data_IF_931647084339
#
_entry.id   IF_931647084339
#
_cell.length_a   1.000
_cell.length_b   1.000
_cell.length_c   1.000
_cell.angle_alpha   90.00
_cell.angle_beta   90.00
_cell.angle_gamma   90.00
#
_symmetry.space_group_name_H-M   'P 1'
#
loop_
_entity.id
_entity.type
_entity.pdbx_description
1 polymer ?
#
# COMPACT_ATOMS: atom_id res chain seq x y z
N UNK A 1 51.99 26.19 -34.88
CA UNK A 1 51.29 24.46 -34.99
C UNK A 1 51.51 24.02 -33.04
N UNK A 2 50.09 25.00 -32.49
CA UNK A 2 49.07 23.45 -31.82
C UNK A 2 49.65 22.31 -31.26
N UNK A 3 49.17 22.12 -30.17
CA UNK A 3 48.08 22.80 -29.47
C UNK A 3 48.33 21.79 -27.78
N UNK A 4 48.32 22.95 -26.98
CA UNK A 4 48.15 21.71 -25.59
C UNK A 4 46.81 21.11 -25.60
N UNK A 5 46.66 19.45 -24.95
CA UNK A 5 45.32 18.81 -24.69
C UNK A 5 45.24 18.96 -23.30
N UNK A 6 44.92 19.34 -22.79
CA UNK A 6 44.17 19.64 -21.18
C UNK A 6 42.90 18.50 -20.87
N UNK A 7 43.00 18.27 -19.92
CA UNK A 7 42.27 17.07 -18.97
C UNK A 7 41.21 17.62 -18.61
N UNK A 8 40.16 16.93 -19.28
CA UNK A 8 38.74 17.34 -18.73
C UNK A 8 38.35 16.67 -17.82
N UNK A 9 37.99 17.49 -16.55
CA UNK A 9 37.11 16.17 -15.40
C UNK A 9 35.72 16.16 -16.04
N UNK A 10 35.20 14.80 -15.21
CA UNK A 10 33.75 14.70 -15.40
C UNK A 10 32.42 15.66 -14.55
N UNK A 11 31.23 15.58 -14.83
CA UNK A 11 30.03 16.35 -14.65
C UNK A 11 30.13 15.81 -13.15
N UNK A 12 28.75 17.02 -12.88
CA UNK A 12 27.89 16.44 -12.35
C UNK A 12 26.24 17.07 -13.07
N UNK A 13 25.32 15.50 -13.73
CA UNK A 13 24.89 15.92 -13.73
C UNK A 13 23.57 16.05 -12.23
N UNK A 14 23.08 16.21 -12.03
CA UNK A 14 21.85 16.40 -11.24
C UNK A 14 20.98 17.79 -11.68
N UNK A 15 20.04 17.83 -12.04
CA UNK A 15 18.89 18.94 -12.09
C UNK A 15 17.84 18.77 -10.83
N UNK A 16 18.82 19.88 -10.07
CA UNK A 16 17.67 20.31 -8.90
C UNK A 16 16.13 20.82 -9.29
N UNK A 17 14.96 19.80 -9.42
CA UNK A 17 14.02 20.19 -9.58
C UNK A 17 13.57 20.83 -8.57
N UNK A 18 12.95 22.20 -8.74
CA UNK A 18 12.22 22.98 -8.11
C UNK A 18 11.72 22.54 -6.66
N UNK A 19 12.41 23.29 -6.06
CA UNK A 19 11.70 22.87 -4.30
C UNK A 19 10.07 23.08 -4.31
N UNK A 20 8.80 22.35 -4.09
CA UNK A 20 7.72 22.63 -3.86
C UNK A 20 7.48 23.52 -2.54
N UNK A 21 8.90 22.88 -1.80
CA UNK A 21 8.74 23.35 -0.17
C UNK A 21 9.69 23.66 0.43
N UNK A 22 9.44 24.96 1.06
CA UNK A 22 10.60 25.84 2.12
C UNK A 22 11.16 25.19 2.85
N UNK A 23 12.09 24.36 2.52
CA UNK A 23 13.13 23.41 3.62
C UNK A 23 14.36 24.01 3.05
N UNK A 24 15.55 24.74 3.97
CA UNK A 24 17.17 24.75 3.75
C UNK A 24 17.54 23.42 3.32
N UNK A 25 18.54 23.61 2.60
CA UNK A 25 19.76 22.29 2.72
C UNK A 25 20.15 21.28 3.68
N UNK A 26 19.69 21.89 4.55
CA UNK A 26 20.45 21.26 5.77
C UNK A 26 19.05 20.32 6.17
N UNK A 27 17.75 20.84 6.19
CA UNK A 27 16.75 20.34 6.59
C UNK A 27 16.39 18.88 5.45
N UNK A 28 16.99 19.69 3.87
CA UNK A 28 16.69 18.66 3.07
C UNK A 28 17.61 17.31 3.16
N UNK A 29 18.83 17.56 3.82
CA UNK A 29 19.76 15.91 3.67
C UNK A 29 19.27 15.81 5.02
N UNK A 30 18.27 15.97 5.91
CA UNK A 30 17.72 14.87 7.07
C UNK A 30 16.68 14.60 6.82
N UNK A 31 15.65 15.27 5.54
CA UNK A 31 14.87 14.62 5.35
C UNK A 31 14.91 13.39 4.32
N UNK A 32 16.04 13.73 3.28
CA UNK A 32 16.73 12.85 2.48
C UNK A 32 17.40 11.47 3.35
N UNK A 33 18.31 11.79 4.46
CA UNK A 33 18.76 10.47 5.13
C UNK A 33 17.33 9.98 5.83
N UNK A 34 16.33 10.39 6.36
CA UNK A 34 15.31 9.99 7.00
C UNK A 34 14.55 9.15 6.02
N UNK A 35 14.51 9.26 4.91
CA UNK A 35 13.27 8.41 3.66
C UNK A 35 14.56 7.63 3.24
N UNK A 36 16.01 7.52 3.35
CA UNK A 36 16.62 6.08 3.15
C UNK A 36 16.33 5.53 4.39
N UNK A 37 16.44 5.53 5.32
CA UNK A 37 16.40 4.66 6.91
C UNK A 37 14.11 4.04 6.33
N UNK A 38 13.48 4.95 6.11
CA UNK A 38 12.03 4.57 6.39
C UNK A 38 11.22 5.93 5.73
N UNK A 39 9.89 5.08 4.59
CA UNK A 39 9.50 5.75 3.63
C UNK A 39 7.83 6.45 4.38
N UNK A 40 7.39 5.74 5.31
CA UNK A 40 6.56 5.88 5.89
C UNK A 40 6.37 6.62 7.39
N UNK A 41 5.77 7.83 7.56
CA UNK A 41 6.17 8.51 8.90
C UNK A 41 5.01 7.98 10.30
N UNK A 42 5.91 7.71 11.07
CA UNK A 42 4.60 7.50 12.64
C UNK A 42 5.12 8.51 13.59
N UNK A 43 4.19 8.85 14.15
CA UNK A 43 4.51 9.76 15.46
C UNK A 43 6.09 9.88 16.03
N UNK A 44 6.39 8.94 16.47
CA UNK A 44 7.91 8.77 16.92
C UNK A 44 9.10 9.12 15.64
N UNK A 45 8.73 8.78 14.37
CA UNK A 45 9.77 9.41 13.07
C UNK A 45 9.49 10.76 13.00
N UNK A 46 8.02 11.21 13.16
CA UNK A 46 8.27 12.62 12.87
C UNK A 46 8.88 13.76 14.17
N UNK A 47 8.66 13.07 15.09
CA UNK A 47 8.94 13.72 16.30
C UNK A 47 10.62 13.97 16.52
N UNK A 48 11.60 12.74 15.86
CA UNK A 48 12.77 12.32 15.42
C UNK A 48 13.68 13.46 14.41
N UNK A 49 12.82 13.34 13.35
CA UNK A 49 13.10 14.49 12.19
C UNK A 49 12.65 15.82 13.00
N UNK A 50 11.62 16.29 13.42
CA UNK A 50 11.08 17.44 13.95
C UNK A 50 12.50 18.29 15.26
N UNK A 51 13.10 16.81 15.98
CA UNK A 51 14.33 17.48 16.47
C UNK A 51 15.92 18.01 16.35
N UNK A 52 15.75 17.37 14.73
CA UNK A 52 16.93 17.52 14.08
C UNK A 52 16.53 19.06 12.97
N UNK A 53 15.86 18.86 12.61
CA UNK A 53 15.33 19.99 10.98
C UNK A 53 15.20 21.20 12.29
N UNK A 54 14.53 21.55 13.31
CA UNK A 54 13.93 22.33 14.20
C UNK A 54 12.39 21.97 14.23
N UNK A 55 11.53 22.64 14.98
CA UNK A 55 10.29 22.60 15.05
C UNK A 55 9.41 23.91 14.28
N UNK A 56 9.96 24.61 13.47
CA UNK A 56 9.62 25.55 12.77
C UNK A 56 8.78 25.00 11.63
N UNK A 57 9.36 24.04 11.29
CA UNK A 57 8.69 23.09 10.18
C UNK A 57 7.15 22.19 10.56
N UNK A 58 5.85 22.66 9.73
CA UNK A 58 4.84 21.75 9.96
C UNK A 58 5.01 20.70 10.08
N UNK A 59 3.90 19.36 10.91
CA UNK A 59 3.91 18.08 10.11
C UNK A 59 3.65 17.70 9.11
N UNK A 60 2.80 18.38 8.86
CA UNK A 60 1.68 18.68 7.35
C UNK A 60 3.43 18.90 6.19
N UNK A 61 3.88 19.95 6.15
CA UNK A 61 4.86 20.31 5.41
C UNK A 61 6.17 18.77 4.97
N UNK A 62 6.47 18.15 6.31
CA UNK A 62 7.31 17.08 6.18
C UNK A 62 6.20 15.73 5.65
N UNK A 63 5.47 15.64 5.83
CA UNK A 63 4.43 14.73 5.57
C UNK A 63 3.90 14.55 3.77
N UNK A 64 3.82 15.86 3.35
CA UNK A 64 3.73 15.93 2.16
C UNK A 64 4.94 15.74 1.17
N UNK A 65 6.32 16.10 1.52
CA UNK A 65 7.85 15.95 1.32
C UNK A 65 7.89 14.34 1.06
N UNK A 66 7.64 13.59 2.60
CA UNK A 66 7.44 12.08 2.44
C UNK A 66 6.40 11.38 1.14
N UNK A 67 5.61 12.01 0.82
CA UNK A 67 4.60 11.67 -0.19
C UNK A 67 4.89 11.84 -1.36
N UNK A 68 5.28 12.80 -1.93
CA UNK A 68 6.19 13.21 -3.15
C UNK A 68 7.10 12.55 -3.53
N UNK A 69 7.89 12.13 -1.98
CA UNK A 69 9.39 11.39 -2.60
C UNK A 69 8.85 9.73 -3.11
N UNK A 70 8.15 9.71 -2.40
CA UNK A 70 7.43 7.98 -2.44
C UNK A 70 6.75 8.24 -3.98
N UNK A 71 6.06 8.97 -4.52
CA UNK A 71 5.32 9.10 -5.76
C UNK A 71 6.55 9.04 -6.70
N UNK A 72 7.42 10.10 -6.75
CA UNK A 72 8.43 9.95 -7.37
C UNK A 72 9.19 8.39 -7.68
N UNK A 73 9.57 7.71 -6.48
CA UNK A 73 10.25 6.98 -6.58
C UNK A 73 9.43 5.65 -7.49
N UNK A 74 8.09 5.87 -7.37
CA UNK A 74 7.13 4.72 -7.91
C UNK A 74 7.21 5.13 -9.15
N UNK A 75 7.01 6.10 -9.55
CA UNK A 75 7.03 6.93 -11.24
C UNK A 75 8.94 6.52 -11.45
N UNK A 76 9.47 6.54 -11.14
CA UNK A 76 10.69 6.19 -11.57
C UNK A 76 10.64 4.27 -11.81
N UNK A 77 10.50 3.74 -10.97
CA UNK A 77 11.20 2.28 -10.46
C UNK A 77 9.70 1.40 -9.99
N UNK A 78 8.69 1.99 -9.55
CA UNK A 78 7.54 1.09 -9.37
C UNK A 78 6.60 0.69 -10.37
N UNK A 79 6.90 1.02 -11.75
CA UNK A 79 6.05 0.64 -12.79
C UNK A 79 6.15 -1.78 -12.97
N UNK A 80 5.27 -1.73 -12.92
CA UNK A 80 5.00 -3.21 -13.59
C UNK A 80 4.91 -4.28 -12.17
N UNK A 81 4.79 -5.56 -12.41
CA UNK A 81 4.99 -6.45 -11.95
C UNK A 81 6.33 -6.63 -11.11
N UNK A 82 6.89 -6.93 -9.99
CA UNK A 82 8.31 -7.02 -9.66
C UNK A 82 9.00 -5.57 -9.42
N UNK A 83 8.16 -4.03 -9.22
CA UNK A 83 9.03 -2.69 -9.29
C UNK A 83 9.29 -3.49 -7.52
N UNK A 84 9.05 -4.02 -6.62
CA UNK A 84 9.51 -4.13 -5.35
C UNK A 84 10.87 -4.31 -5.41
N UNK A 85 11.64 -5.02 -6.52
CA UNK A 85 13.22 -5.06 -6.95
C UNK A 85 13.99 -3.87 -6.79
N UNK A 86 12.87 -3.20 -6.95
CA UNK A 86 13.90 -2.03 -7.32
C UNK A 86 13.74 -0.43 -6.33
N UNK A 87 12.19 -0.91 -5.77
CA UNK A 87 11.83 0.44 -4.90
C UNK A 87 12.77 0.11 -3.34
N UNK A 88 12.65 1.23 -2.43
CA UNK A 88 12.76 1.16 -1.31
C UNK A 88 12.12 0.41 -0.45
N UNK A 89 12.85 -0.36 0.75
CA UNK A 89 12.61 -1.82 1.47
C UNK A 89 10.57 -1.22 1.96
N UNK A 90 10.36 0.03 2.99
CA UNK A 90 8.54 -0.53 2.88
C UNK A 90 7.77 -0.12 1.92
N UNK A 91 8.50 0.21 1.02
CA UNK A 91 7.77 0.76 -0.59
C UNK A 91 7.27 -0.72 -1.20
N UNK A 92 8.89 -1.57 -1.62
CA UNK A 92 8.96 -2.62 -2.10
C UNK A 92 8.09 -3.84 -1.46
N UNK A 93 7.93 -3.95 0.03
CA UNK A 93 7.14 -4.55 0.94
C UNK A 93 5.66 -4.48 0.31
N UNK A 94 5.16 -3.28 0.58
CA UNK A 94 4.07 -2.86 -0.20
C UNK A 94 3.33 -3.15 -1.31
N UNK A 95 4.03 -2.69 -2.53
CA UNK A 95 4.26 -2.97 -4.06
C UNK A 95 4.09 -4.94 -4.18
N UNK A 96 5.15 -5.42 -3.14
CA UNK A 96 4.85 -7.00 -3.03
C UNK A 96 3.81 -7.94 -2.75
N UNK A 97 3.27 -6.70 -1.57
CA UNK A 97 1.98 -7.26 -0.45
C UNK A 97 0.94 -7.33 -1.78
N UNK A 98 0.47 -6.03 -2.29
CA UNK A 98 -0.78 -5.67 -3.20
C UNK A 98 -0.20 -7.35 -4.45
N UNK A 99 0.98 -7.26 -4.73
CA UNK A 99 1.04 -7.93 -6.27
C UNK A 99 0.49 -9.40 -6.08
N UNK A 100 0.64 -9.38 -4.69
CA UNK A 100 0.08 -11.51 -3.74
C UNK A 100 -1.42 -10.88 -3.71
N UNK A 101 -2.01 -10.05 -3.32
CA UNK A 101 -3.42 -9.79 -2.69
C UNK A 101 -3.70 -8.11 -2.80
N UNK A 102 -4.55 -7.77 -4.48
CA UNK A 102 -4.79 -6.74 -4.00
C UNK A 102 -6.05 -5.88 -3.44
N UNK A 103 -6.81 -7.37 -2.94
CA UNK A 103 -8.03 -6.87 -2.28
C UNK A 103 -7.19 -6.37 -0.59
N UNK A 104 -7.12 -5.46 -0.38
CA UNK A 104 -7.05 -4.83 0.94
C UNK A 104 -7.79 -5.16 2.05
N UNK A 105 -9.41 -5.69 1.72
CA UNK A 105 -10.26 -5.97 2.81
C UNK A 105 -9.49 -7.52 3.55
N UNK A 106 -8.70 -8.33 2.85
CA UNK A 106 -8.25 -9.24 3.11
C UNK A 106 -7.11 -9.30 4.42
N UNK A 107 -6.61 -8.37 4.65
CA UNK A 107 -5.34 -7.84 5.18
C UNK A 107 -5.67 -7.43 6.82
N UNK A 108 -4.53 -8.06 7.65
CA UNK A 108 -4.88 -8.45 9.09
C UNK A 108 -4.02 -7.65 9.12
N UNK A 109 -4.66 -5.98 9.48
CA UNK A 109 -3.88 -4.98 9.69
C UNK A 109 -3.09 -4.40 10.72
N UNK A 110 -3.54 -5.28 11.56
CA UNK A 110 -3.16 -5.44 13.34
C UNK A 110 -1.83 -6.21 13.44
N UNK A 111 -1.69 -7.23 12.95
CA UNK A 111 -0.59 -7.60 12.67
C UNK A 111 0.68 -6.84 12.02
N UNK A 112 -0.15 -6.63 10.65
CA UNK A 112 0.74 -6.19 9.66
C UNK A 112 1.37 -4.67 10.11
N UNK A 113 1.04 -3.90 10.80
CA UNK A 113 1.08 -2.70 11.27
C UNK A 113 2.22 -2.94 12.73
N UNK A 114 2.25 -3.81 13.21
CA UNK A 114 2.94 -4.05 14.52
C UNK A 114 4.06 -4.74 13.96
N UNK A 115 4.09 -5.25 13.14
CA UNK A 115 5.76 -6.02 12.26
C UNK A 115 6.22 -4.69 11.46
N UNK A 116 5.53 -3.66 10.64
CA UNK A 116 6.03 -3.32 9.39
C UNK A 116 6.13 -1.79 9.54
N UNK A 117 5.86 -0.78 11.30
CA UNK A 117 5.49 0.12 11.63
C UNK A 117 5.07 1.00 10.20
N UNK A 118 4.07 0.64 9.97
CA UNK A 118 3.15 1.17 8.87
C UNK A 118 2.06 1.26 9.41
N UNK A 119 1.29 2.38 9.04
CA UNK A 119 -0.33 2.21 9.41
C UNK A 119 -0.96 1.68 8.58
N UNK A 120 -2.14 1.66 9.49
CA UNK A 120 -3.36 1.40 8.54
C UNK A 120 -3.69 1.97 7.06
N UNK A 121 -3.82 3.45 8.05
CA UNK A 121 -4.11 4.46 6.36
C UNK A 121 -3.12 4.32 5.58
N UNK A 122 -1.94 4.14 6.10
CA UNK A 122 -1.31 4.39 5.15
C UNK A 122 -1.27 3.20 3.74
N UNK A 123 -1.12 1.96 4.43
CA UNK A 123 -1.29 0.79 3.45
C UNK A 123 -2.98 1.20 2.63
N UNK A 124 -4.02 1.52 3.37
CA UNK A 124 -5.56 1.77 2.67
C UNK A 124 -4.95 2.62 1.57
N UNK A 125 -4.69 3.74 1.77
CA UNK A 125 -3.89 4.76 0.36
C UNK A 125 -3.20 4.43 -0.04
N UNK A 126 -2.07 3.61 -0.08
CA UNK A 126 -1.00 2.73 -1.25
C UNK A 126 -2.18 1.79 -1.80
N UNK A 127 -3.16 0.94 -1.33
CA UNK A 127 -3.37 0.48 -2.35
C UNK A 127 -4.52 1.00 -2.89
N UNK A 128 -5.20 1.80 -2.75
CA UNK A 128 -6.19 2.86 -3.61
C UNK A 128 -5.44 3.62 -4.52
N UNK A 129 -4.44 4.45 -4.61
CA UNK A 129 -3.49 4.60 -5.42
C UNK A 129 -3.38 3.94 -6.20
N UNK A 130 -2.56 2.82 -6.15
CA UNK A 130 -2.09 2.03 -6.92
C UNK A 130 -3.20 1.32 -7.67
N UNK A 131 -4.44 0.69 -7.23
CA UNK A 131 -5.66 0.15 -8.10
C UNK A 131 -6.04 1.04 -9.15
N UNK A 132 -5.95 2.80 -8.42
CA UNK A 132 -6.21 3.82 -9.58
C UNK A 132 -4.90 3.92 -10.60
N UNK A 133 -4.10 3.27 -10.16
CA UNK A 133 -2.91 3.41 -11.30
C UNK A 133 -2.86 1.96 -12.38
N UNK A 134 -3.28 1.11 -11.89
CA UNK A 134 -3.32 -0.24 -12.76
C UNK A 134 -4.46 -0.03 -13.73
N UNK A 135 -6.11 0.71 -13.15
CA UNK A 135 -6.94 0.79 -13.71
C UNK A 135 -6.59 1.93 -15.07
N UNK A 136 -5.83 2.81 -14.66
CA UNK A 136 -5.09 3.53 -15.96
C UNK A 136 -4.50 3.03 -16.78
N UNK A 137 -3.79 1.76 -16.38
CA UNK A 137 -3.23 1.11 -17.65
C UNK A 137 -3.49 0.08 -17.78
N UNK A 138 -4.78 -0.29 -17.69
CA UNK A 138 -5.71 -1.60 -18.46
C UNK A 138 -5.18 -2.67 -17.99
N UNK A 139 -4.22 -3.02 -16.92
CA UNK A 139 -3.49 -4.09 -16.38
C UNK A 139 -4.55 -4.81 -14.76
N UNK A 140 -5.55 -4.18 -14.72
CA UNK A 140 -6.55 -4.79 -13.75
C UNK A 140 -7.93 -4.50 -14.37
N UNK A 141 -8.48 -5.37 -15.13
CA UNK A 141 -10.09 -5.41 -14.75
C UNK A 141 -10.69 -5.21 -12.96
N UNK A 142 -11.59 -4.36 -12.48
CA UNK A 142 -12.40 -5.08 -11.72
C UNK A 142 -12.82 -6.73 -11.56
N UNK A 143 -12.26 -7.72 -10.96
CA UNK A 143 -13.67 -8.60 -10.94
C UNK A 143 -14.67 -8.43 -10.42
N UNK A 144 -15.55 -7.78 -11.15
CA UNK A 144 -16.81 -7.58 -10.64
C UNK A 144 -17.59 -9.02 -10.76
N UNK A 145 -17.54 -9.26 -9.15
CA UNK A 145 -18.80 -10.23 -8.80
C UNK A 145 -19.61 -11.36 -10.00
N UNK A 146 -19.11 -12.25 -10.23
CA UNK A 146 -20.20 -13.35 -10.97
C UNK A 146 -20.49 -13.55 -9.63
N UNK A 147 -22.21 -13.46 -9.59
CA UNK A 147 -23.07 -14.31 -9.15
C UNK A 147 -24.32 -13.42 -9.59
N UNK A 148 -24.62 -13.42 -10.72
CA UNK A 148 -26.09 -13.49 -10.67
C UNK A 148 -26.91 -14.33 -12.07
N UNK A 149 -26.69 -15.82 -11.39
CA UNK A 149 -27.27 -16.85 -12.63
C UNK A 149 -28.67 -16.71 -12.41
N UNK A 150 -28.81 -16.01 -13.71
CA UNK A 150 -30.81 -15.45 -14.27
C UNK A 150 -31.10 -17.22 -15.02
N UNK A 151 -31.60 -18.14 -14.67
CA UNK A 151 -32.01 -19.52 -14.44
C UNK A 151 -33.02 -19.07 -15.60
N UNK A 152 -33.33 -19.35 -16.62
CA UNK A 152 -34.57 -19.71 -17.30
C UNK A 152 -35.00 -21.06 -17.16
N UNK A 153 -36.47 -21.67 -16.55
CA UNK A 153 -36.79 -22.77 -16.00
C UNK A 153 -37.93 -23.55 -17.23
N UNK A 154 -37.77 -24.71 -16.20
CA UNK A 154 -38.80 -25.47 -16.91
C UNK A 154 -38.65 -26.53 -18.38
N UNK A 155 -38.94 -27.89 -17.85
CA UNK A 155 -39.36 -28.67 -18.30
C UNK A 155 -39.00 -30.08 -17.50
N UNK A 156 -40.58 -30.69 -16.59
CA UNK A 156 -39.52 -31.92 -15.68
C UNK A 156 -40.44 -32.94 -16.30
N UNK A 157 -39.60 -34.50 -16.56
CA UNK A 157 -39.75 -35.29 -16.80
C UNK A 157 -40.23 -36.01 -15.48
N UNK A 158 -41.02 -37.07 -15.62
CA UNK A 158 -41.72 -37.78 -14.20
C UNK A 158 -41.30 -39.26 -14.38
N UNK A 159 -40.35 -39.14 -13.04
CA UNK A 159 -39.65 -40.11 -12.30
C UNK A 159 -40.12 -40.36 -10.52
N UNK A 160 -41.16 -41.03 -10.46
CA UNK A 160 -41.61 -41.56 -9.43
C UNK A 160 -40.34 -41.45 -7.84
N UNK A 161 -40.90 -40.96 -6.56
CA UNK A 161 -40.43 -40.93 -5.67
C UNK A 161 -40.58 -42.81 -4.83
N UNK A 162 -39.48 -43.28 -3.85
CA UNK A 162 -40.19 -43.72 -2.72
C UNK A 162 -39.77 -43.57 -1.86
N UNK A 163 -40.99 -43.36 -1.14
CA UNK A 163 -41.31 -43.66 0.23
C UNK A 163 -40.57 -43.57 1.18
N UNK A 164 -40.47 -42.91 2.30
CA UNK A 164 -40.24 -43.54 3.72
C UNK A 164 -39.65 -42.56 4.69
N UNK A 165 -39.53 -42.04 5.68
CA UNK A 165 -38.96 -41.51 6.49
C UNK A 165 -40.05 -41.94 8.14
N UNK A 166 -39.98 -42.33 8.88
CA UNK A 166 -40.27 -41.94 10.07
C UNK A 166 -39.67 -40.93 10.92
N UNK A 167 -40.28 -39.98 11.67
CA UNK A 167 -39.91 -39.58 12.83
C UNK A 167 -39.82 -40.41 14.05
N UNK A 168 -38.30 -39.80 14.74
CA UNK A 168 -38.21 -39.77 16.12
C UNK A 168 -37.53 -38.15 16.68
N UNK A 169 -37.94 -37.71 17.15
CA UNK A 169 -37.90 -37.14 18.78
C UNK A 169 -36.76 -37.15 19.11
N UNK A 170 -36.21 -35.88 20.01
CA UNK A 170 -37.07 -35.04 21.04
C UNK A 170 -36.11 -33.61 20.99
N UNK A 171 -36.82 -33.38 21.85
CA UNK A 171 -36.15 -31.56 22.91
C UNK A 171 -36.03 -32.28 23.91
N UNK A 172 -34.79 -31.81 24.63
CA UNK A 172 -35.23 -31.05 25.49
C UNK A 172 -34.25 -29.64 26.13
N UNK A 173 -34.59 -28.45 26.79
CA UNK A 173 -34.18 -27.60 27.40
C UNK A 173 -33.25 -27.38 28.51
N UNK A 174 -32.90 -27.04 28.20
CA UNK A 174 -31.75 -26.39 30.12
C UNK A 174 -31.31 -25.28 30.21
N UNK A 175 -31.51 -24.87 31.36
CA UNK A 175 -31.52 -23.64 31.58
C UNK A 175 -29.86 -22.91 31.73
N UNK A 176 -29.49 -21.24 32.22
CA UNK A 176 -28.52 -21.07 32.56
C UNK A 176 -28.30 -20.89 33.38
N UNK A 177 -27.39 -20.97 34.65
CA UNK A 177 -27.27 -20.13 35.90
C UNK A 177 -26.93 -19.00 36.17
N UNK A 178 -27.02 -18.36 37.08
CA UNK A 178 -27.05 -17.07 37.72
C UNK A 178 -25.38 -16.23 38.07
N UNK A 179 -25.26 -15.32 37.85
CA UNK A 179 -24.16 -14.03 38.33
C UNK A 179 -24.32 -14.45 40.33
N UNK A 180 -23.17 -14.16 40.35
CA UNK A 180 -22.40 -13.68 41.57
C UNK A 180 -21.76 -12.86 41.50
#
# INVERSE_FOLDING_TARGET
MSSTAAKVPKTPKSSSSSSKYPFGEEATQVLEKSFEEFQYLTEKRMSKIKSQIGHCFENHEISEWFAAQRLQEIEKDGEGPKAYERLPVEMALLHLTYDREPNVKKLNFFTWAKVHVISEADIRNYYKERAERDKIRGVVSPSEEAHEDKSPASSPGPFRAPRGRPSFGATPSFKKPKKN
#
